data_IF_311297331332
#
_entry.id   IF_311297331332
#
_cell.length_a   1.000
_cell.length_b   1.000
_cell.length_c   1.000
_cell.angle_alpha   90.00
_cell.angle_beta   90.00
_cell.angle_gamma   90.00
#
_symmetry.space_group_name_H-M   'P 1'
#
loop_
_entity.id
_entity.type
_entity.pdbx_description
1 polymer ?
#
# COMPACT_ATOMS: atom_id res chain seq x y z
N UNK A 1 -6.82 -7.10 12.49
CA UNK A 1 -6.02 -5.79 12.40
C UNK A 1 -6.42 -4.88 11.30
N UNK A 2 -6.94 -3.95 11.49
CA UNK A 2 -7.95 -2.56 10.93
C UNK A 2 -7.00 -1.44 10.46
N UNK A 3 -6.61 -1.14 9.60
CA UNK A 3 -6.38 0.72 9.74
C UNK A 3 -8.08 1.38 9.49
N UNK A 4 -8.06 2.87 9.99
CA UNK A 4 -9.49 2.90 9.19
C UNK A 4 -9.48 4.61 8.70
N UNK A 5 -9.94 5.46 7.93
CA UNK A 5 -9.80 6.78 7.50
C UNK A 5 -11.22 7.38 7.45
N UNK A 6 -11.50 8.71 7.09
CA UNK A 6 -12.64 9.36 6.93
C UNK A 6 -13.57 7.97 6.26
N UNK A 7 -13.16 7.69 4.84
CA UNK A 7 -13.93 6.79 4.12
C UNK A 7 -13.75 5.74 4.03
N UNK A 8 -12.33 4.97 4.16
CA UNK A 8 -12.46 3.59 4.14
C UNK A 8 -11.76 2.62 5.08
N UNK A 9 -11.60 1.89 5.18
CA UNK A 9 -11.13 0.60 6.35
C UNK A 9 -9.89 0.13 5.07
N UNK A 10 -8.73 -0.38 5.76
CA UNK A 10 -7.46 -0.74 5.29
C UNK A 10 -7.28 -1.98 6.03
N UNK A 11 -7.47 -3.11 5.28
CA UNK A 11 -7.76 -4.58 6.36
C UNK A 11 -6.12 -5.38 5.62
N UNK A 12 -5.63 -5.94 6.48
CA UNK A 12 -4.35 -6.67 5.79
C UNK A 12 -5.09 -8.22 4.78
N UNK A 13 -4.57 -8.09 3.78
CA UNK A 13 -5.06 -9.49 3.04
C UNK A 13 -5.16 -11.27 3.74
N UNK A 14 -5.92 -11.58 4.27
CA UNK A 14 -5.34 -12.87 5.14
C UNK A 14 -6.63 -14.14 4.35
N UNK A 15 -6.17 -15.23 4.58
CA UNK A 15 -7.50 -16.33 4.02
C UNK A 15 -9.04 -15.63 3.70
N UNK A 16 -9.13 -15.16 5.22
CA UNK A 16 -10.31 -14.69 5.42
C UNK A 16 -11.25 -13.01 4.43
N UNK A 17 -9.86 -12.43 4.52
CA UNK A 17 -10.50 -11.42 3.59
C UNK A 17 -10.33 -11.34 1.90
N UNK A 18 -9.82 -12.31 1.64
CA UNK A 18 -9.48 -12.50 -0.15
C UNK A 18 -10.87 -13.53 -0.26
N UNK A 19 -11.31 -14.27 0.55
CA UNK A 19 -12.72 -15.01 0.38
C UNK A 19 -13.81 -14.21 -0.06
N UNK A 20 -13.79 -12.54 1.41
CA UNK A 20 -14.79 -11.56 0.64
C UNK A 20 -14.60 -10.86 -0.63
N UNK A 21 -13.48 -10.41 -0.27
CA UNK A 21 -12.82 -9.97 -2.25
C UNK A 21 -13.27 -10.83 -3.31
N UNK A 22 -12.83 -12.37 -3.03
CA UNK A 22 -13.69 -13.23 -4.38
C UNK A 22 -14.64 -13.15 -4.34
N UNK A 23 -15.52 -12.48 -3.67
CA UNK A 23 -17.03 -12.80 -3.11
C UNK A 23 -17.47 -11.37 -4.13
N UNK A 24 -16.45 -10.49 -4.60
CA UNK A 24 -17.12 -9.32 -5.11
C UNK A 24 -16.30 -9.11 -6.51
N UNK A 25 -15.86 -10.17 -6.80
CA UNK A 25 -15.44 -10.48 -8.43
C UNK A 25 -13.96 -9.43 -8.19
N UNK A 26 -13.33 -9.44 -7.11
CA UNK A 26 -12.04 -8.41 -7.08
C UNK A 26 -10.63 -9.57 -7.43
N UNK A 27 -10.22 -9.03 -8.59
CA UNK A 27 -9.09 -9.73 -9.26
C UNK A 27 -7.97 -9.55 -8.17
N UNK A 28 -7.17 -10.30 -7.07
CA UNK A 28 -6.43 -10.64 -6.41
C UNK A 28 -5.09 -10.90 -6.94
N UNK A 29 -4.84 -11.21 -7.50
CA UNK A 29 -3.57 -11.53 -8.40
C UNK A 29 -2.54 -12.21 -7.35
N UNK A 30 -1.73 -12.51 -7.93
CA UNK A 30 -0.37 -13.59 -7.45
C UNK A 30 0.12 -13.09 -6.26
N UNK A 31 0.51 -11.95 -6.39
CA UNK A 31 1.09 -10.67 -4.80
C UNK A 31 0.42 -11.09 -4.06
N UNK A 32 -1.31 -11.10 -3.56
CA UNK A 32 -1.99 -11.45 -2.98
C UNK A 32 -1.87 -12.61 -2.43
N UNK A 33 -1.91 -13.98 -3.39
CA UNK A 33 -2.50 -14.86 -3.07
C UNK A 33 -0.91 -15.45 -2.68
N UNK A 34 0.21 -15.15 -2.88
CA UNK A 34 1.40 -15.59 -2.29
C UNK A 34 1.46 -14.76 -1.15
N UNK A 35 1.26 -13.66 -0.97
CA UNK A 35 1.58 -13.18 0.50
C UNK A 35 0.55 -14.18 1.84
N UNK A 36 -0.87 -14.08 1.38
CA UNK A 36 -1.81 -15.07 1.75
C UNK A 36 -1.29 -16.52 2.71
N UNK A 37 -0.34 -17.56 1.56
CA UNK A 37 0.55 -18.47 1.71
C UNK A 37 1.54 -17.81 2.57
N UNK A 38 2.82 -16.63 2.56
CA UNK A 38 3.67 -16.57 3.60
C UNK A 38 3.17 -16.42 4.48
N UNK A 39 1.68 -15.98 5.26
CA UNK A 39 1.51 -15.55 6.01
C UNK A 39 0.75 -16.98 6.91
N UNK A 40 0.57 -17.89 6.59
CA UNK A 40 0.17 -18.97 7.48
C UNK A 40 1.29 -19.51 7.42
N UNK A 41 2.68 -19.02 6.90
CA UNK A 41 4.16 -19.70 7.61
C UNK A 41 4.65 -18.92 8.25
N UNK A 42 4.56 -17.58 8.36
CA UNK A 42 5.14 -16.82 9.70
C UNK A 42 4.17 -15.62 9.50
N UNK A 43 3.81 -15.34 10.72
CA UNK A 43 2.25 -14.41 10.70
C UNK A 43 3.12 -13.39 10.76
N UNK A 44 4.50 -13.22 11.30
CA UNK A 44 5.38 -11.77 11.49
C UNK A 44 4.84 -11.31 10.09
N UNK A 45 4.76 -11.84 8.83
CA UNK A 45 4.66 -11.14 7.47
C UNK A 45 3.60 -10.35 7.03
N UNK A 46 2.53 -10.21 8.31
CA UNK A 46 0.88 -10.14 8.16
C UNK A 46 1.10 -8.51 7.43
N UNK A 47 1.60 -7.62 8.56
CA UNK A 47 1.41 -6.22 8.08
C UNK A 47 2.48 -5.91 6.96
N UNK A 48 3.29 -6.29 6.47
CA UNK A 48 4.36 -5.81 5.40
C UNK A 48 3.81 -6.78 4.33
N UNK A 49 2.48 -6.44 3.68
CA UNK A 49 2.58 -7.34 2.89
C UNK A 49 1.25 -6.35 2.06
N UNK A 50 0.55 -7.11 1.33
CA UNK A 50 -0.73 -6.70 1.22
C UNK A 50 -1.77 -6.03 1.98
N UNK A 51 -3.06 -5.09 1.49
CA UNK A 51 -3.67 -4.97 2.67
C UNK A 51 -4.95 -4.29 1.49
N UNK A 52 -6.15 -4.89 1.73
CA UNK A 52 -7.15 -4.28 1.28
C UNK A 52 -7.42 -2.93 0.95
N UNK A 53 -8.34 -2.26 0.78
CA UNK A 53 -8.86 -1.53 0.58
C UNK A 53 -10.28 -1.14 0.18
N UNK A 54 -11.20 -0.79 1.29
CA UNK A 54 -12.07 -1.13 1.82
C UNK A 54 -13.22 -0.14 1.57
N UNK A 55 -13.95 0.48 0.64
CA UNK A 55 -15.24 1.50 1.15
C UNK A 55 -16.23 1.63 2.23
N UNK A 56 -16.16 2.49 3.17
CA UNK A 56 -17.16 2.21 3.79
C UNK A 56 -18.64 2.58 3.91
N UNK A 57 -18.91 3.16 2.83
CA UNK A 57 -19.84 3.54 2.23
C UNK A 57 -20.66 1.87 2.13
N UNK A 58 -20.18 1.46 1.19
CA UNK A 58 -20.98 0.05 0.58
C UNK A 58 -20.01 -0.94 0.82
N UNK A 59 -18.80 -1.25 1.34
CA UNK A 59 -18.10 -2.15 1.87
C UNK A 59 -17.15 -2.73 0.79
N UNK A 60 -17.40 -2.12 -0.58
CA UNK A 60 -16.72 -1.99 -2.19
C UNK A 60 -15.05 -2.42 -1.77
N UNK A 61 -14.69 -3.66 -2.04
CA UNK A 61 -12.88 -3.26 -2.22
C UNK A 61 -12.76 -2.76 -3.50
N UNK A 62 -11.75 -1.54 -2.98
CA UNK A 62 -11.62 -0.30 -4.03
C UNK A 62 -9.90 -0.73 -4.66
N UNK A 63 -9.16 -1.54 -4.23
CA UNK A 63 -8.01 -1.42 -4.49
C UNK A 63 -7.01 -2.40 -3.22
N UNK A 64 -6.02 -2.61 -3.53
CA UNK A 64 -4.83 -2.95 -2.64
C UNK A 64 -3.70 -2.26 -3.07
N UNK A 65 -3.29 -2.26 -1.17
CA UNK A 65 -2.06 -1.46 -1.67
C UNK A 65 -1.32 -2.14 -0.34
N UNK A 66 0.06 -2.00 -0.41
CA UNK A 66 1.31 -2.90 0.39
C UNK A 66 2.35 -2.26 0.79
N UNK A 67 3.33 -3.36 1.45
CA UNK A 67 4.87 -3.06 1.21
C UNK A 67 4.98 -4.77 0.66
N UNK A 68 6.43 -4.34 0.02
CA UNK A 68 6.96 -5.34 -0.52
C UNK A 68 8.15 -6.47 0.38
N UNK A 69 7.49 -6.48 0.96
CA UNK A 69 8.12 -7.45 2.83
C UNK A 69 8.47 -6.74 3.90
N UNK A 70 8.76 -7.44 4.93
CA UNK A 70 9.22 -6.48 6.33
C UNK A 70 10.61 -5.39 6.07
N UNK A 71 10.68 -4.45 6.59
CA UNK A 71 11.81 -3.57 6.70
C UNK A 71 13.20 -4.26 7.06
N UNK A 72 13.94 -3.70 5.86
CA UNK A 72 15.42 -4.58 5.75
C UNK A 72 15.97 -4.03 6.88
N UNK A 73 17.47 -4.17 6.93
CA UNK A 73 18.49 -4.00 7.93
C UNK A 73 18.70 -2.28 8.17
N UNK A 74 18.19 -1.81 6.99
CA UNK A 74 18.55 -0.17 7.29
C UNK A 74 16.76 0.54 7.50
N UNK A 75 16.18 -0.23 7.72
CA UNK A 75 14.56 0.09 7.94
C UNK A 75 14.14 1.02 7.03
N UNK A 76 14.40 0.20 5.96
CA UNK A 76 13.64 0.84 5.04
C UNK A 76 12.28 -0.40 4.00
N UNK A 77 11.35 0.03 3.79
CA UNK A 77 9.98 -0.63 3.04
C UNK A 77 9.95 -0.10 1.81
N UNK A 78 9.37 -0.96 0.49
CA UNK A 78 9.05 -0.42 -0.37
C UNK A 78 7.69 -0.32 -0.70
N UNK A 79 6.50 0.64 -0.81
CA UNK A 79 5.13 0.79 -1.11
C UNK A 79 4.80 0.37 -2.28
N UNK A 80 3.74 -0.23 -2.72
CA UNK A 80 2.86 -0.40 -4.04
C UNK A 80 1.46 -0.57 -3.60
N UNK A 81 0.82 -0.27 -4.85
CA UNK A 81 -0.74 0.24 -4.49
C UNK A 81 -1.15 -0.29 -5.89
N UNK A 82 -2.53 -0.56 -6.20
CA UNK A 82 -3.51 -0.56 -7.01
C UNK A 82 -4.95 -0.30 -7.04
N UNK A 83 -5.51 0.44 -8.04
CA UNK A 83 -7.10 0.48 -7.70
C UNK A 83 -7.66 0.33 -9.17
N UNK A 84 -8.89 -0.19 -8.88
CA UNK A 84 -9.59 -0.50 -9.93
C UNK A 84 -10.05 1.22 -10.35
N UNK A 85 -10.06 1.12 -12.09
CA UNK A 85 -9.88 2.27 -12.60
C UNK A 85 -10.86 3.08 -12.48
N UNK A 86 -12.54 2.81 -12.08
CA UNK A 86 -13.31 3.57 -12.22
C UNK A 86 -13.15 4.33 -10.92
N UNK A 87 -12.86 3.96 -10.11
CA UNK A 87 -12.62 4.13 -8.42
C UNK A 87 -10.98 5.28 -8.65
N UNK A 88 -10.62 6.14 -9.29
CA UNK A 88 -9.32 6.65 -10.16
C UNK A 88 -10.03 7.77 -10.17
N UNK A 89 -9.02 8.80 -9.07
CA UNK A 89 -8.96 10.34 -9.89
C UNK A 89 -10.11 10.90 -8.45
N UNK A 90 -10.31 9.78 -7.12
CA UNK A 90 -11.44 10.16 -6.28
C UNK A 90 -10.67 10.76 -4.99
N UNK A 91 -9.38 10.35 -4.77
CA UNK A 91 -8.56 10.65 -3.84
C UNK A 91 -8.44 9.52 -2.92
N UNK A 92 -8.93 8.62 -3.15
CA UNK A 92 -8.84 7.31 -1.93
C UNK A 92 -7.65 6.66 -2.17
N UNK A 93 -6.33 6.65 -2.96
CA UNK A 93 -5.19 6.17 -3.51
C UNK A 93 -3.93 6.87 -2.11
N UNK A 94 -4.50 8.14 -2.27
CA UNK A 94 -3.74 9.27 -1.69
C UNK A 94 -4.09 9.03 0.09
N UNK A 95 -5.37 9.08 0.16
CA UNK A 95 -5.82 8.58 1.65
C UNK A 95 -5.64 7.34 2.40
N UNK A 96 -5.43 5.97 1.36
CA UNK A 96 -5.20 4.98 2.02
C UNK A 96 -3.71 4.77 2.27
N UNK A 97 -3.28 5.07 1.42
CA UNK A 97 -1.67 5.29 1.66
C UNK A 97 -1.05 6.11 2.14
N UNK A 98 -1.07 7.18 2.48
CA UNK A 98 -1.25 8.11 3.67
C UNK A 98 -1.41 7.47 4.91
N UNK A 99 -2.49 6.82 5.22
CA UNK A 99 -2.77 5.92 6.64
C UNK A 99 -1.83 5.08 6.52
N UNK A 100 -1.76 4.35 5.53
CA UNK A 100 -0.28 3.09 5.83
C UNK A 100 0.97 3.46 5.85
N UNK A 101 1.44 4.70 5.51
CA UNK A 101 2.47 5.30 5.73
C UNK A 101 2.73 5.50 7.18
N UNK A 102 2.11 6.08 7.29
CA UNK A 102 1.42 6.98 8.65
C UNK A 102 1.89 5.93 10.43
N UNK A 103 0.97 4.67 9.97
CA UNK A 103 1.12 3.41 10.33
C UNK A 103 2.42 2.53 10.33
N UNK A 104 3.41 2.40 9.09
CA UNK A 104 4.44 2.09 9.21
C UNK A 104 5.51 2.76 10.15
N UNK A 105 5.46 4.36 10.09
CA UNK A 105 6.20 5.20 10.53
C UNK A 105 6.26 4.51 12.04
N UNK A 106 4.86 4.87 12.75
CA UNK A 106 4.48 4.66 14.33
C UNK A 106 5.03 3.56 14.48
N UNK A 107 5.47 2.46 13.88
CA UNK A 107 5.55 1.18 14.44
C UNK A 107 7.22 1.19 15.28
N UNK A 108 7.99 2.31 14.80
CA UNK A 108 9.58 1.98 15.25
C UNK A 108 10.49 1.31 14.38
N UNK A 109 9.75 0.67 13.23
CA UNK A 109 10.63 -0.56 12.44
C UNK A 109 11.09 0.24 11.22
N UNK A 110 10.33 1.28 11.09
CA UNK A 110 10.39 1.73 9.51
C UNK A 110 11.12 3.00 9.72
N UNK A 111 11.66 3.59 8.83
CA UNK A 111 12.56 5.07 9.02
C UNK A 111 12.60 5.82 7.34
N UNK A 112 12.62 4.92 6.30
CA UNK A 112 12.40 5.84 5.30
C UNK A 112 11.73 4.32 4.05
N UNK A 113 10.71 4.77 3.70
CA UNK A 113 9.62 4.19 2.58
C UNK A 113 10.26 4.84 1.08
N UNK A 114 10.61 3.82 -0.01
CA UNK A 114 10.64 4.01 -0.95
C UNK A 114 9.46 3.45 -1.79
N UNK A 115 9.21 3.89 -3.09
CA UNK A 115 8.14 3.29 -4.31
C UNK A 115 8.89 3.78 -5.90
N UNK A 116 8.33 2.96 -6.44
CA UNK A 116 8.57 3.16 -8.08
C UNK A 116 7.54 3.36 -8.73
N UNK A 117 7.81 4.03 -9.87
CA UNK A 117 6.24 4.34 -11.28
C UNK A 117 7.11 4.18 -12.46
N UNK A 118 6.43 4.57 -13.39
CA UNK A 118 6.59 4.27 -14.56
C UNK A 118 7.20 5.77 -14.91
N UNK A 119 8.06 6.33 -15.88
CA UNK A 119 8.23 7.62 -16.22
C UNK A 119 6.60 8.29 -16.76
N UNK A 120 6.07 7.46 -17.13
CA UNK A 120 4.42 8.14 -18.01
C UNK A 120 3.62 7.63 -17.34
N UNK A 121 3.78 7.12 -16.20
CA UNK A 121 2.30 7.18 -14.83
C UNK A 121 2.07 8.51 -14.05
N UNK A 122 1.22 9.25 -14.76
CA UNK A 122 1.21 10.41 -14.47
C UNK A 122 -0.06 10.40 -13.17
N UNK A 123 -0.71 9.60 -12.60
CA UNK A 123 -1.77 9.07 -12.19
C UNK A 123 -0.82 8.56 -10.89
N UNK A 124 0.16 8.02 -11.01
CA UNK A 124 0.42 7.16 -9.63
C UNK A 124 1.84 8.77 -9.51
N UNK A 125 2.23 9.12 -10.01
CA UNK A 125 3.27 10.32 -9.96
C UNK A 125 2.54 11.11 -9.29
N UNK A 126 1.25 11.45 -9.56
CA UNK A 126 0.56 12.87 -8.93
C UNK A 126 0.21 12.25 -6.86
N UNK A 127 -0.35 10.95 -7.05
CA UNK A 127 0.23 10.69 -5.93
C UNK A 127 0.65 10.61 -5.13
N UNK A 128 2.19 10.34 -5.54
CA UNK A 128 3.65 10.11 -4.44
C UNK A 128 3.45 11.66 -4.59
N UNK A 129 3.14 12.59 -5.08
CA UNK A 129 3.48 13.51 -4.98
C UNK A 129 2.54 14.30 -3.53
N UNK A 130 1.30 13.86 -3.78
CA UNK A 130 0.42 14.57 -2.82
C UNK A 130 1.04 13.81 -1.28
N UNK A 131 1.71 12.54 -1.33
CA UNK A 131 2.23 12.15 -0.28
C UNK A 131 3.67 12.60 0.12
N UNK A 132 3.89 13.70 -0.34
CA UNK A 132 5.36 13.98 -0.13
C UNK A 132 6.49 13.52 -0.43
N UNK A 133 6.12 12.49 -1.26
CA UNK A 133 7.32 12.09 -1.35
C UNK A 133 8.04 12.28 -2.57
N UNK A 134 9.92 12.20 -2.17
CA UNK A 134 10.59 13.28 -3.31
C UNK A 134 11.20 12.01 -4.18
N UNK A 135 11.26 12.72 -5.58
CA UNK A 135 12.36 11.84 -6.67
C UNK A 135 13.35 11.70 -6.25
N UNK A 136 14.24 10.74 -6.53
CA UNK A 136 15.29 10.27 -5.99
C UNK A 136 16.44 10.44 -7.41
N UNK A 137 15.95 9.64 -7.96
CA UNK A 137 16.74 9.32 -9.47
C UNK A 137 15.91 8.59 -10.10
N UNK A 138 16.18 8.27 -11.97
CA UNK A 138 15.34 7.57 -12.50
C UNK A 138 16.13 7.49 -13.47
N UNK A 139 15.44 6.09 -14.26
CA UNK A 139 16.28 5.40 -14.99
C UNK A 139 15.86 5.60 -16.60
N UNK A 140 15.77 4.87 -17.61
CA UNK A 140 15.27 4.95 -18.98
C UNK A 140 13.27 4.93 -19.05
N UNK A 141 13.31 3.89 -17.51
CA UNK A 141 11.86 3.43 -17.76
C UNK A 141 11.06 3.49 -16.63
N UNK A 142 11.60 3.84 -15.43
CA UNK A 142 10.97 4.19 -14.27
C UNK A 142 11.88 5.33 -13.35
N UNK A 143 10.59 5.82 -12.53
CA UNK A 143 11.42 6.80 -11.62
C UNK A 143 11.54 6.72 -9.95
N UNK A 144 12.51 6.67 -9.16
CA UNK A 144 12.42 6.06 -7.78
C UNK A 144 12.14 7.17 -7.00
N UNK A 145 11.08 7.09 -5.73
CA UNK A 145 10.60 7.95 -4.81
C UNK A 145 10.90 7.52 -3.65
N UNK A 146 11.12 8.60 -2.38
CA UNK A 146 11.45 7.80 -1.13
C UNK A 146 10.67 8.94 -0.22
N UNK A 147 10.32 8.60 0.98
CA UNK A 147 10.35 9.41 2.00
C UNK A 147 10.05 9.21 3.44
N UNK A 148 11.30 10.10 4.00
CA UNK A 148 11.47 9.77 5.59
C UNK A 148 10.64 10.17 6.59
N UNK A 149 10.99 9.09 7.67
CA UNK A 149 10.15 9.48 8.84
C UNK A 149 10.39 11.05 9.63
N UNK A 150 9.63 11.73 9.96
CA UNK A 150 9.80 13.25 10.37
C UNK A 150 10.48 12.98 11.82
N UNK A 151 11.01 13.48 11.89
CA UNK A 151 12.23 13.12 12.83
C UNK A 151 12.22 15.34 13.78
N UNK A 152 11.49 15.90 12.96
CA UNK A 152 11.67 17.47 13.17
C UNK A 152 11.10 17.90 14.75
N UNK A 153 10.72 16.85 15.82
CA UNK A 153 9.93 17.41 17.04
C UNK A 153 11.00 17.45 17.98
#
# INVERSE_FOLDING_TARGET
MKLETERLYIVPCTEESIHVANEQGYNSGPHIVGHVENVKQNKDVLPWGAWYVIRKEDDIVLGDIGFKGKPNEEHIVEVGYGFIEKYWNKGYATEAVQELIDWAFQTGAVETIIAETLLNNYGSIRVLEKLHMKRVDATETMMNWKIEKNRSK
#
